data_IF_138621603257
#
_entry.id   IF_138621603257
#
_cell.length_a   1.000
_cell.length_b   1.000
_cell.length_c   1.000
_cell.angle_alpha   90.00
_cell.angle_beta   90.00
_cell.angle_gamma   90.00
#
_symmetry.space_group_name_H-M   'P 1'
#
loop_
_entity.id
_entity.type
_entity.pdbx_description
1 polymer ?
#
# COMPACT_ATOMS: atom_id res chain seq x y z
N UNK A 1 -17.48 71.36 -36.36
CA UNK A 1 -17.93 70.56 -35.48
C UNK A 1 -18.47 69.54 -35.83
N UNK A 2 -18.77 69.38 -36.94
CA UNK A 2 -19.48 68.04 -37.77
C UNK A 2 -18.19 66.78 -37.54
N UNK A 3 -16.80 67.21 -38.38
CA UNK A 3 -16.19 66.10 -38.69
C UNK A 3 -15.71 65.66 -37.27
N UNK A 4 -15.23 66.51 -36.54
CA UNK A 4 -14.82 65.46 -35.22
C UNK A 4 -15.62 64.96 -34.16
N UNK A 5 -16.64 64.68 -34.60
CA UNK A 5 -17.86 63.89 -34.00
C UNK A 5 -17.89 62.75 -34.35
N UNK A 6 -17.92 63.14 -36.32
CA UNK A 6 -17.36 61.58 -36.60
C UNK A 6 -16.02 60.90 -36.80
N UNK A 7 -14.88 61.30 -36.35
CA UNK A 7 -13.87 60.69 -36.28
C UNK A 7 -14.02 59.86 -35.04
N UNK A 8 -14.61 60.57 -33.88
CA UNK A 8 -14.48 59.77 -32.51
C UNK A 8 -15.62 58.80 -32.37
N UNK A 9 -17.10 58.69 -33.14
CA UNK A 9 -17.10 57.55 -33.09
C UNK A 9 -16.76 56.57 -33.97
N UNK A 10 -15.81 56.67 -34.96
CA UNK A 10 -15.34 55.65 -36.28
C UNK A 10 -13.88 55.25 -35.19
N UNK A 11 -13.73 55.52 -34.23
CA UNK A 11 -12.68 55.37 -33.27
C UNK A 11 -13.45 54.54 -32.30
N UNK A 12 -14.20 55.09 -31.73
CA UNK A 12 -14.80 53.90 -30.54
C UNK A 12 -15.26 52.38 -30.78
N UNK A 13 -15.91 52.60 -32.54
CA UNK A 13 -16.52 51.28 -32.85
C UNK A 13 -15.64 50.59 -33.60
N UNK A 14 -14.57 51.20 -34.10
CA UNK A 14 -12.72 50.46 -33.84
C UNK A 14 -12.48 49.59 -32.46
N UNK A 15 -12.15 50.55 -31.35
CA UNK A 15 -12.08 49.98 -30.21
C UNK A 15 -12.90 49.13 -30.32
N UNK A 16 -14.52 49.12 -30.05
CA UNK A 16 -15.40 47.97 -29.52
C UNK A 16 -15.42 46.69 -30.47
N UNK A 17 -15.00 46.96 -31.39
CA UNK A 17 -14.69 45.59 -32.41
C UNK A 17 -13.44 45.18 -31.76
N UNK A 18 -12.23 45.77 -31.95
CA UNK A 18 -10.96 45.09 -31.30
C UNK A 18 -11.06 44.25 -30.23
N UNK A 19 -11.78 45.07 -29.25
CA UNK A 19 -12.21 44.60 -28.12
C UNK A 19 -13.17 43.08 -27.92
N UNK A 20 -14.10 43.25 -28.74
CA UNK A 20 -14.84 41.79 -29.56
C UNK A 20 -13.96 40.80 -29.86
N UNK A 21 -13.45 41.44 -30.54
CA UNK A 21 -12.27 40.42 -31.24
C UNK A 21 -11.37 40.02 -29.95
N UNK A 22 -10.98 40.57 -29.42
CA UNK A 22 -10.18 39.56 -28.02
C UNK A 22 -10.71 38.85 -27.16
N UNK A 23 -12.02 39.48 -26.70
CA UNK A 23 -13.04 38.34 -26.17
C UNK A 23 -13.36 37.16 -26.73
N UNK A 24 -13.37 37.06 -28.00
CA UNK A 24 -13.57 35.86 -29.03
C UNK A 24 -12.78 35.29 -29.25
N UNK A 25 -11.29 35.50 -29.10
CA UNK A 25 -10.11 34.96 -29.62
C UNK A 25 -9.79 34.37 -27.86
N UNK A 26 -10.11 35.04 -26.92
CA UNK A 26 -9.77 34.74 -25.41
C UNK A 26 -11.16 33.67 -25.37
N UNK A 27 -12.48 33.83 -25.53
CA UNK A 27 -13.30 32.77 -25.43
C UNK A 27 -12.70 31.50 -26.37
N UNK A 28 -12.57 31.56 -27.42
CA UNK A 28 -12.16 30.42 -28.11
C UNK A 28 -10.37 29.48 -27.62
N UNK A 29 -10.07 30.51 -27.05
CA UNK A 29 -8.60 30.14 -26.28
C UNK A 29 -8.65 29.45 -25.32
N UNK A 30 -9.90 29.69 -24.09
CA UNK A 30 -10.52 28.91 -22.63
C UNK A 30 -11.04 27.74 -23.43
N UNK A 31 -11.55 27.52 -24.24
CA UNK A 31 -12.13 26.50 -24.85
C UNK A 31 -12.02 25.24 -25.48
N UNK A 32 -10.50 26.12 -26.08
CA UNK A 32 -9.55 25.01 -26.50
C UNK A 32 -8.66 24.38 -25.46
N UNK A 33 -8.24 25.01 -24.56
CA UNK A 33 -8.14 24.80 -23.43
C UNK A 33 -8.99 23.41 -22.52
N UNK A 34 -10.05 23.67 -22.36
CA UNK A 34 -10.89 22.54 -21.96
C UNK A 34 -11.23 21.47 -22.57
N UNK A 35 -11.10 21.72 -23.69
CA UNK A 35 -11.52 20.40 -24.81
C UNK A 35 -10.22 20.12 -24.93
N UNK A 36 -8.88 19.87 -24.75
CA UNK A 36 -7.36 19.86 -24.36
C UNK A 36 -7.36 18.52 -23.12
N UNK A 37 -8.06 19.54 -21.91
CA UNK A 37 -8.32 18.66 -20.75
C UNK A 37 -9.33 17.43 -20.55
N UNK A 38 -10.49 17.73 -21.13
CA UNK A 38 -11.27 16.79 -21.48
C UNK A 38 -11.06 15.78 -22.42
N UNK A 39 -10.08 16.07 -23.29
CA UNK A 39 -9.53 14.68 -24.07
C UNK A 39 -8.29 13.89 -23.59
N UNK A 40 -7.97 14.70 -22.85
CA UNK A 40 -6.32 14.19 -21.86
C UNK A 40 -7.29 13.03 -20.56
N UNK A 41 -8.48 13.96 -20.31
CA UNK A 41 -9.52 12.79 -19.29
C UNK A 41 -9.83 11.88 -20.12
N UNK A 42 -10.64 12.08 -21.13
CA UNK A 42 -11.49 10.94 -21.43
C UNK A 42 -10.17 10.01 -22.10
N UNK A 43 -9.11 10.23 -22.49
CA UNK A 43 -8.00 9.63 -22.62
C UNK A 43 -7.64 8.66 -21.62
N UNK A 44 -7.34 9.34 -20.40
CA UNK A 44 -7.07 8.50 -19.22
C UNK A 44 -7.75 7.45 -18.86
N UNK A 45 -9.80 8.18 -19.01
CA UNK A 45 -10.58 7.03 -18.21
C UNK A 45 -10.52 5.79 -19.35
N UNK A 46 -10.34 6.22 -20.55
CA UNK A 46 -10.17 5.22 -21.27
C UNK A 46 -9.26 3.87 -21.17
N UNK A 47 -7.48 4.59 -20.86
CA UNK A 47 -6.74 3.73 -20.40
C UNK A 47 -7.11 2.91 -19.26
N UNK A 48 -7.28 3.96 -18.52
CA UNK A 48 -7.97 3.28 -17.06
C UNK A 48 -8.94 1.85 -17.15
N UNK A 49 -9.50 2.13 -18.14
CA UNK A 49 -10.56 1.13 -18.45
C UNK A 49 -10.47 0.11 -18.84
N UNK A 50 -9.41 0.19 -19.87
CA UNK A 50 -8.36 -0.86 -20.93
C UNK A 50 -8.17 -1.45 -19.99
N UNK A 51 -7.15 -0.53 -18.78
CA UNK A 51 -6.18 -1.27 -17.88
C UNK A 51 -7.17 -2.14 -16.53
N UNK A 52 -8.40 -1.51 -16.59
CA UNK A 52 -9.44 -2.66 -15.64
C UNK A 52 -9.67 -3.63 -15.89
N UNK A 53 -9.95 -3.47 -17.64
CA UNK A 53 -10.79 -4.81 -18.09
C UNK A 53 -9.27 -5.63 -18.40
N UNK A 54 -8.11 -5.60 -18.57
CA UNK A 54 -6.56 -6.19 -19.00
C UNK A 54 -6.68 -6.88 -17.96
N UNK A 55 -6.57 -6.15 -16.20
CA UNK A 55 -6.96 -6.71 -14.73
C UNK A 55 -7.68 -7.65 -15.32
N UNK A 56 -9.11 -7.37 -15.18
CA UNK A 56 -10.07 -8.33 -14.56
C UNK A 56 -9.95 -9.72 -16.05
N UNK A 57 -9.54 -9.37 -17.10
CA UNK A 57 -9.21 -10.75 -18.07
C UNK A 57 -8.08 -11.21 -17.27
N UNK A 58 -6.64 -10.72 -17.13
CA UNK A 58 -5.97 -11.44 -16.52
C UNK A 58 -6.55 -12.09 -14.86
N UNK A 59 -7.39 -11.32 -14.35
CA UNK A 59 -7.73 -11.81 -13.11
C UNK A 59 -8.74 -13.54 -13.33
N UNK A 60 -9.88 -13.17 -14.67
CA UNK A 60 -10.50 -14.08 -15.12
C UNK A 60 -9.80 -15.59 -15.77
N UNK A 61 -8.59 -15.22 -16.12
CA UNK A 61 -7.54 -16.17 -16.73
C UNK A 61 -7.06 -17.02 -15.39
N UNK A 62 -6.58 -16.33 -14.78
CA UNK A 62 -6.17 -17.05 -13.25
C UNK A 62 -7.02 -17.60 -12.60
N UNK A 63 -8.29 -17.43 -12.57
CA UNK A 63 -9.42 -17.90 -11.98
C UNK A 63 -9.71 -19.14 -12.74
N UNK A 64 -9.22 -19.19 -14.15
CA UNK A 64 -10.17 -20.00 -14.70
C UNK A 64 -9.10 -21.42 -14.63
N UNK A 65 -7.45 -20.62 -14.80
CA UNK A 65 -6.51 -21.74 -14.69
C UNK A 65 -6.53 -22.04 -13.22
N UNK A 66 -6.88 -21.33 -12.14
CA UNK A 66 -6.87 -21.96 -11.05
C UNK A 66 -8.22 -22.79 -10.76
N UNK A 67 -9.16 -22.71 -11.66
CA UNK A 67 -9.89 -23.94 -11.74
C UNK A 67 -10.12 -25.03 -12.56
N UNK A 68 -8.97 -25.05 -13.64
CA UNK A 68 -8.35 -26.01 -14.12
C UNK A 68 -7.38 -27.08 -13.21
N UNK A 69 -6.38 -26.14 -12.25
CA UNK A 69 -6.00 -26.48 -11.27
C UNK A 69 -6.52 -27.12 -9.75
N UNK A 70 -8.31 -27.39 -10.04
CA UNK A 70 -8.75 -27.89 -8.55
C UNK A 70 -8.80 -29.26 -9.20
N UNK A 71 -8.52 -29.91 -9.83
CA UNK A 71 -8.28 -31.11 -9.97
C UNK A 71 -7.16 -31.95 -9.12
N UNK A 72 -6.02 -31.27 -9.16
CA UNK A 72 -4.91 -31.30 -8.50
C UNK A 72 -4.69 -30.96 -7.38
N UNK A 73 -5.76 -30.59 -6.19
CA UNK A 73 -5.74 -30.54 -5.02
C UNK A 73 -5.33 -29.32 -4.46
N UNK A 74 -6.10 -28.30 -3.16
CA UNK A 74 -5.59 -27.85 -2.07
C UNK A 74 -5.00 -26.92 -2.14
N UNK A 75 -3.48 -26.56 -3.05
CA UNK A 75 -2.88 -25.86 -3.39
C UNK A 75 -3.04 -24.76 -3.66
N UNK A 76 -4.11 -24.35 -4.73
CA UNK A 76 -4.57 -23.28 -5.84
C UNK A 76 -5.79 -23.17 -5.00
N UNK A 77 -6.36 -22.73 -3.95
CA UNK A 77 -7.66 -22.45 -3.26
C UNK A 77 -7.42 -20.78 -2.90
N UNK A 78 -6.30 -20.49 -2.58
CA UNK A 78 -5.99 -19.27 -2.34
C UNK A 78 -5.45 -18.11 -3.17
N UNK A 79 -5.63 -16.36 -2.79
CA UNK A 79 -4.60 -16.23 -3.68
C UNK A 79 -3.83 -15.10 -2.53
N UNK A 80 -3.59 -15.64 -1.06
CA UNK A 80 -3.25 -15.28 -0.27
C UNK A 80 -1.85 -15.66 -0.24
N UNK A 81 -0.84 -14.81 0.25
CA UNK A 81 0.74 -15.45 -0.43
C UNK A 81 0.88 -16.19 0.80
N UNK A 82 0.44 -15.78 2.45
CA UNK A 82 0.64 -15.87 3.39
C UNK A 82 0.25 -17.63 3.28
N UNK A 83 -1.02 -17.76 2.98
CA UNK A 83 -1.45 -19.01 3.16
C UNK A 83 -0.93 -20.18 2.42
N UNK A 84 -0.75 -19.66 0.97
CA UNK A 84 -0.03 -20.49 -0.16
C UNK A 84 1.31 -20.85 0.84
N UNK A 85 2.04 -19.77 1.19
CA UNK A 85 3.39 -20.34 2.22
C UNK A 85 3.20 -21.39 2.79
N UNK A 86 2.47 -20.86 4.14
CA UNK A 86 1.82 -21.49 5.10
C UNK A 86 1.75 -23.22 4.56
N UNK A 87 0.83 -23.26 3.38
CA UNK A 87 0.12 -24.70 2.60
C UNK A 87 1.23 -25.67 2.08
N UNK A 88 2.42 -24.58 1.68
CA UNK A 88 3.25 -25.26 0.85
C UNK A 88 4.53 -26.03 1.78
N UNK A 89 4.43 -25.03 2.84
CA UNK A 89 5.23 -25.50 3.90
C UNK A 89 4.80 -26.63 4.91
N UNK A 90 3.65 -26.97 5.49
CA UNK A 90 2.98 -27.72 5.55
C UNK A 90 3.05 -29.25 5.70
N UNK A 91 2.71 -29.06 3.40
CA UNK A 91 2.96 -30.32 2.83
C UNK A 91 4.65 -30.89 2.51
N UNK A 92 5.37 -29.58 2.78
CA UNK A 92 6.73 -30.00 2.81
C UNK A 92 7.32 -30.48 4.44
N UNK A 93 6.52 -30.34 5.36
CA UNK A 93 6.73 -30.60 6.58
C UNK A 93 5.70 -32.36 6.84
N UNK A 94 4.98 -32.48 6.51
CA UNK A 94 4.44 -34.06 6.38
C UNK A 94 5.36 -35.32 4.99
N UNK A 95 6.73 -34.50 4.78
CA UNK A 95 7.56 -35.69 4.39
C UNK A 95 8.11 -36.69 5.31
N UNK A 96 8.34 -37.84 4.88
CA UNK A 96 8.78 -38.35 6.12
C UNK A 96 10.07 -38.39 6.88
N UNK A 97 10.51 -37.86 8.23
CA UNK A 97 11.21 -37.77 8.72
C UNK A 97 12.29 -36.06 8.44
N UNK A 98 11.34 -35.36 8.06
CA UNK A 98 11.58 -34.10 8.00
C UNK A 98 11.04 -33.11 9.51
N UNK A 99 11.59 -32.18 10.12
CA UNK A 99 11.71 -31.93 11.32
C UNK A 99 11.54 -30.61 10.96
N UNK A 100 11.75 -29.71 9.93
CA UNK A 100 11.26 -28.28 9.51
C UNK A 100 11.80 -28.23 8.25
N UNK A 101 10.93 -27.26 7.78
CA UNK A 101 11.00 -26.71 6.71
C UNK A 101 10.86 -25.68 6.48
N UNK A 102 11.48 -25.09 5.32
CA UNK A 102 11.48 -23.22 5.04
C UNK A 102 11.42 -23.21 3.53
N UNK A 103 10.67 -22.18 3.08
CA UNK A 103 10.65 -21.17 1.84
C UNK A 103 11.37 -19.87 2.01
N UNK A 104 12.23 -19.81 0.83
CA UNK A 104 13.33 -18.31 1.08
C UNK A 104 12.84 -17.71 -0.53
N UNK A 105 11.85 -16.40 -0.49
CA UNK A 105 11.71 -15.51 -1.63
C UNK A 105 12.25 -14.77 -1.71
N UNK A 106 13.44 -14.44 -2.86
CA UNK A 106 14.43 -13.41 -2.67
C UNK A 106 13.46 -11.97 -3.12
N UNK A 107 13.89 -10.95 -2.41
CA UNK A 107 13.29 -9.59 -2.94
C UNK A 107 13.96 -9.25 -4.55
N UNK A 108 13.01 -8.93 -5.57
CA UNK A 108 13.47 -8.49 -6.77
C UNK A 108 14.04 -6.84 -6.91
N UNK A 109 13.62 -6.23 -5.31
CA UNK A 109 14.25 -4.61 -5.40
C UNK A 109 15.33 -4.61 -4.61
N UNK A 110 15.79 -5.83 -3.96
CA UNK A 110 16.97 -5.75 -3.43
C UNK A 110 16.89 -5.17 -2.14
N UNK A 111 15.30 -5.11 -1.37
CA UNK A 111 15.01 -5.31 -0.28
C UNK A 111 15.74 -6.75 0.62
N UNK A 112 14.77 -7.32 1.78
CA UNK A 112 15.36 -8.39 2.64
C UNK A 112 14.12 -9.43 1.83
N UNK A 113 14.92 -10.58 1.92
CA UNK A 113 14.28 -11.79 1.66
C UNK A 113 12.92 -12.10 2.16
N UNK A 114 12.00 -12.46 1.71
CA UNK A 114 11.00 -13.01 2.42
C UNK A 114 11.30 -14.76 2.65
N UNK A 115 11.26 -14.65 3.99
CA UNK A 115 11.00 -16.35 4.53
C UNK A 115 9.76 -16.43 5.67
N UNK A 116 9.52 -17.71 4.96
CA UNK A 116 8.64 -18.65 5.96
C UNK A 116 8.96 -19.63 6.22
N UNK A 117 8.69 -20.02 7.25
CA UNK A 117 9.42 -21.34 8.31
C UNK A 117 8.38 -22.11 8.68
N UNK A 118 8.29 -23.64 9.17
CA UNK A 118 7.74 -24.12 10.08
C UNK A 118 8.93 -24.95 10.81
N UNK A 119 8.78 -25.07 11.87
CA UNK A 119 9.88 -25.86 12.51
C UNK A 119 10.92 -25.47 13.03
N UNK A 120 11.29 -24.13 12.39
CA UNK A 120 12.73 -23.44 12.29
C UNK A 120 12.51 -21.93 13.63
N UNK A 121 13.30 -22.08 14.33
CA UNK A 121 13.48 -20.36 15.08
C UNK A 121 13.43 -19.61 13.95
N UNK A 122 13.60 -18.31 14.19
CA UNK A 122 13.83 -17.25 12.99
C UNK A 122 15.43 -17.02 12.80
N UNK A 123 16.34 -17.46 14.46
CA UNK A 123 17.68 -17.45 14.25
C UNK A 123 18.09 -18.75 13.32
N UNK A 124 17.29 -19.63 13.33
CA UNK A 124 17.64 -20.98 12.48
C UNK A 124 17.53 -20.38 11.07
N UNK A 125 16.06 -20.18 10.60
CA UNK A 125 15.61 -19.70 9.62
C UNK A 125 16.96 -19.00 8.74
N UNK A 126 17.12 -17.46 9.63
CA UNK A 126 18.01 -17.00 8.74
C UNK A 126 19.78 -17.40 8.60
N UNK A 127 20.51 -18.34 8.96
CA UNK A 127 21.16 -19.18 9.30
C UNK A 127 21.61 -19.94 7.94
N UNK A 128 20.37 -20.95 8.17
CA UNK A 128 19.61 -21.84 7.18
C UNK A 128 19.25 -21.47 5.38
N UNK A 129 18.65 -20.29 5.31
CA UNK A 129 17.94 -19.51 4.06
C UNK A 129 19.15 -19.70 3.29
N UNK A 130 18.84 -20.37 1.70
CA UNK A 130 19.67 -20.43 0.59
C UNK A 130 18.98 -19.55 0.10
N UNK A 131 20.18 -18.04 -0.57
CA UNK A 131 19.49 -17.08 -1.30
C UNK A 131 19.67 -17.10 -2.56
N UNK A 132 20.63 -18.18 -3.35
CA UNK A 132 20.67 -17.87 -4.69
C UNK A 132 21.53 -19.69 -4.64
N UNK A 133 21.91 -20.32 -6.30
CA UNK A 133 22.41 -21.11 -6.31
C UNK A 133 24.24 -20.98 -6.15
N UNK A 134 25.09 -21.62 -5.62
CA UNK A 134 25.85 -21.80 -5.16
C UNK A 134 27.13 -21.61 -6.40
N UNK A 135 27.88 -20.61 -6.67
CA UNK A 135 28.59 -20.16 -8.11
C UNK A 135 27.94 -19.70 -8.99
N UNK A 136 26.47 -18.81 -8.90
CA UNK A 136 25.93 -18.51 -9.80
C UNK A 136 25.61 -19.26 -11.12
N UNK A 137 25.51 -20.59 -10.62
CA UNK A 137 24.84 -21.33 -11.95
C UNK A 137 23.41 -21.59 -11.90
N UNK A 138 23.07 -21.95 -12.88
CA UNK A 138 21.52 -22.45 -12.80
C UNK A 138 21.13 -22.87 -11.43
N UNK A 139 20.16 -22.63 -11.26
CA UNK A 139 19.31 -23.09 -10.13
C UNK A 139 18.75 -25.19 -9.91
N UNK A 140 18.87 -25.27 -8.80
CA UNK A 140 19.43 -27.06 -8.97
C UNK A 140 19.15 -27.37 -7.72
N UNK A 141 18.53 -28.88 -7.16
CA UNK A 141 18.02 -29.23 -6.19
C UNK A 141 19.36 -29.33 -5.35
N UNK A 142 19.50 -29.12 -4.11
CA UNK A 142 21.03 -29.57 -3.42
C UNK A 142 20.13 -29.96 -2.52
N UNK A 143 21.39 -31.32 -1.78
CA UNK A 143 21.56 -32.17 -0.96
C UNK A 143 22.48 -31.52 0.16
N UNK A 144 22.03 -31.17 1.35
CA UNK A 144 23.20 -30.53 2.27
C UNK A 144 23.28 -31.15 3.75
N UNK A 145 24.77 -31.79 4.18
CA UNK A 145 24.73 -31.94 5.25
C UNK A 145 25.50 -30.80 6.17
N UNK A 146 25.14 -30.83 7.35
CA UNK A 146 25.90 -29.37 8.50
C UNK A 146 26.51 -30.20 9.37
N UNK A 147 28.02 -29.97 9.34
CA UNK A 147 29.01 -30.39 10.50
C UNK A 147 29.33 -29.17 11.48
N UNK A 148 29.26 -29.34 12.44
CA UNK A 148 29.03 -28.50 13.90
C UNK A 148 30.08 -28.85 14.18
N UNK A 149 31.58 -28.24 13.93
CA UNK A 149 32.57 -28.90 14.86
C UNK A 149 32.89 -28.47 16.57
N UNK A 150 32.58 -27.78 16.98
CA UNK A 150 31.79 -27.15 18.42
C UNK A 150 30.70 -28.30 19.21
N UNK A 151 29.83 -28.30 18.15
CA UNK A 151 28.41 -29.04 18.86
C UNK A 151 28.89 -30.13 19.01
N UNK A 152 29.27 -31.18 17.97
CA UNK A 152 29.90 -32.71 18.04
C UNK A 152 30.80 -33.04 20.08
N UNK A 153 31.09 -31.95 20.50
CA UNK A 153 31.30 -31.99 21.75
C UNK A 153 30.59 -32.30 22.87
N UNK A 154 29.58 -31.38 22.38
CA UNK A 154 28.26 -30.94 23.64
C UNK A 154 27.03 -32.23 23.17
N UNK A 155 26.70 -32.52 22.06
CA UNK A 155 26.38 -33.64 21.52
C UNK A 155 25.77 -35.07 22.34
N UNK A 156 27.21 -35.28 23.41
CA UNK A 156 27.90 -36.39 24.12
C UNK A 156 26.76 -36.48 25.08
N UNK A 157 26.32 -34.87 25.54
CA UNK A 157 25.35 -34.66 26.63
C UNK A 157 23.97 -34.69 26.69
N UNK A 158 23.01 -34.86 25.04
CA UNK A 158 21.91 -35.10 25.46
C UNK A 158 21.26 -34.04 24.32
N UNK A 159 21.92 -33.11 23.88
CA UNK A 159 21.26 -31.91 22.54
C UNK A 159 20.77 -32.48 21.45
N UNK A 160 19.60 -32.76 21.76
CA UNK A 160 18.84 -33.36 20.85
C UNK A 160 18.09 -32.11 19.49
N UNK A 161 18.76 -31.00 19.17
CA UNK A 161 18.09 -29.99 18.61
C UNK A 161 18.25 -29.39 17.86
N UNK A 162 19.53 -30.12 17.04
CA UNK A 162 20.62 -29.40 15.72
C UNK A 162 19.96 -29.71 14.45
N UNK A 163 19.73 -29.01 13.23
CA UNK A 163 20.15 -29.62 12.01
C UNK A 163 20.93 -30.29 11.91
N UNK A 164 20.87 -31.70 11.07
CA UNK A 164 22.04 -32.02 10.48
C UNK A 164 22.05 -32.58 9.04
N UNK A 165 21.21 -32.64 8.40
CA UNK A 165 20.79 -32.48 6.78
C UNK A 165 19.47 -31.96 5.99
N UNK A 166 19.67 -31.26 5.51
CA UNK A 166 18.89 -30.74 4.27
C UNK A 166 18.65 -31.05 2.63
N UNK A 167 17.46 -30.91 2.39
CA UNK A 167 17.63 -31.03 0.87
C UNK A 167 16.59 -29.66 0.38
N UNK A 168 16.92 -28.96 -0.39
CA UNK A 168 16.67 -27.69 -0.80
C UNK A 168 16.39 -27.54 -2.78
N UNK A 169 15.26 -27.62 -3.01
CA UNK A 169 14.97 -27.42 -4.76
C UNK A 169 14.44 -26.07 -4.88
N UNK A 170 14.69 -25.52 -5.98
CA UNK A 170 14.02 -24.33 -6.83
C UNK A 170 12.74 -24.36 -6.57
N UNK A 171 12.10 -22.52 -6.20
CA UNK A 171 10.75 -23.00 -6.61
C UNK A 171 11.02 -22.75 -8.31
N UNK A 172 10.25 -22.92 -9.40
CA UNK A 172 9.83 -22.42 -10.69
C UNK A 172 9.01 -21.57 -10.66
N UNK A 173 9.39 -20.23 -11.28
CA UNK A 173 8.74 -19.26 -11.27
C UNK A 173 8.52 -19.62 -13.31
N UNK A 174 7.89 -18.55 -14.02
CA UNK A 174 7.49 -18.32 -15.10
C UNK A 174 9.26 -18.37 -16.64
N UNK A 175 9.63 -17.31 -15.81
CA UNK A 175 10.67 -16.90 -16.23
C UNK A 175 12.23 -16.91 -16.12
N UNK A 176 11.90 -16.96 -14.13
CA UNK A 176 13.33 -17.27 -13.43
C UNK A 176 12.48 -18.37 -12.36
N UNK A 177 13.78 -18.35 -11.55
CA UNK A 177 13.46 -19.49 -9.65
C UNK A 177 12.95 -18.21 -9.05
N UNK A 178 12.10 -18.57 -8.41
CA UNK A 178 11.88 -17.64 -7.45
C UNK A 178 12.12 -17.72 -5.95
N UNK A 179 12.53 -18.55 -6.01
CA UNK A 179 13.47 -18.64 -4.51
C UNK A 179 13.74 -20.43 -4.29
N UNK A 180 13.48 -20.51 -3.17
CA UNK A 180 13.97 -22.23 -2.81
C UNK A 180 12.85 -22.69 -1.67
N UNK A 181 12.66 -23.75 -1.92
CA UNK A 181 11.80 -24.76 -0.84
C UNK A 181 12.91 -25.76 -0.01
N UNK A 182 12.86 -25.61 0.91
CA UNK A 182 14.12 -26.46 1.89
C UNK A 182 13.26 -27.25 2.58
N UNK A 183 14.13 -28.64 2.95
CA UNK A 183 13.60 -29.38 3.94
C UNK A 183 14.50 -29.93 5.37
N UNK A 184 13.88 -29.66 6.18
CA UNK A 184 15.24 -30.16 7.01
C UNK A 184 15.04 -31.32 8.16
N UNK A 185 16.44 -31.88 8.35
CA UNK A 185 16.26 -33.20 9.56
C UNK A 185 17.14 -32.90 10.85
N UNK A 186 17.13 -33.24 11.96
CA UNK A 186 17.43 -33.04 13.21
C UNK A 186 18.12 -34.33 13.59
N UNK A 187 17.53 -35.37 12.98
CA UNK A 187 18.13 -36.88 13.33
C UNK A 187 19.70 -36.71 12.86
N UNK A 188 20.30 -37.75 13.05
CA UNK A 188 21.61 -37.90 12.70
C UNK A 188 21.91 -38.84 11.36
N UNK A 189 20.74 -40.18 12.01
CA UNK A 189 20.81 -41.17 10.84
C UNK A 189 19.91 -41.05 9.67
N UNK A 190 19.48 -40.01 9.67
CA UNK A 190 18.96 -39.83 8.45
C UNK A 190 19.64 -38.89 7.31
N UNK A 191 19.34 -39.58 6.28
CA UNK A 191 19.79 -38.94 5.28
C UNK A 191 18.83 -39.10 3.96
N UNK A 192 18.39 -37.50 3.64
CA UNK A 192 17.42 -37.08 1.90
C UNK A 192 18.13 -37.99 0.90
N UNK A 193 17.38 -39.16 0.22
CA UNK A 193 17.64 -39.88 -0.54
C UNK A 193 17.04 -38.91 -2.61
N UNK A 194 17.38 -39.47 -3.14
CA UNK A 194 16.76 -39.23 -4.70
C UNK A 194 15.16 -39.15 -4.79
N UNK A 195 14.73 -39.91 -3.91
CA UNK A 195 12.93 -40.13 -4.28
C UNK A 195 12.74 -38.88 -3.22
N UNK A 196 13.03 -38.45 -1.93
CA UNK A 196 12.85 -37.21 -0.88
C UNK A 196 13.08 -36.55 -2.43
N UNK A 197 14.00 -36.38 -2.97
CA UNK A 197 14.56 -35.18 -3.54
C UNK A 197 13.25 -35.03 -5.37
N UNK A 198 12.48 -36.27 -5.94
CA UNK A 198 11.84 -36.01 -7.10
C UNK A 198 10.59 -35.50 -6.39
N UNK A 199 10.05 -35.93 -5.09
CA UNK A 199 9.15 -35.74 -4.34
C UNK A 199 8.79 -34.67 -4.23
N UNK A 200 9.93 -33.78 -3.39
CA UNK A 200 9.81 -32.34 -3.22
C UNK A 200 10.56 -31.72 -4.25
N UNK A 201 10.91 -31.55 -5.61
CA UNK A 201 10.90 -31.42 -6.52
C UNK A 201 9.22 -30.93 -7.48
N UNK A 202 8.32 -32.20 -7.58
CA UNK A 202 7.46 -32.41 -7.07
C UNK A 202 6.37 -31.35 -6.64
N UNK A 203 6.55 -31.16 -5.56
CA UNK A 203 5.67 -30.16 -4.84
C UNK A 203 6.27 -28.80 -4.62
N UNK A 204 7.47 -28.51 -5.68
CA UNK A 204 8.32 -27.54 -5.59
C UNK A 204 7.35 -26.66 -6.62
N UNK A 205 7.55 -27.66 -7.94
CA UNK A 205 6.44 -27.32 -9.67
C UNK A 205 5.21 -27.09 -8.98
N UNK A 206 4.89 -27.57 -8.26
CA UNK A 206 2.89 -27.32 -8.07
C UNK A 206 3.04 -25.92 -6.90
N UNK A 207 3.80 -25.57 -6.15
CA UNK A 207 4.02 -24.64 -5.04
C UNK A 207 4.66 -22.94 -6.54
N UNK A 208 5.45 -23.17 -7.30
CA UNK A 208 6.14 -22.23 -7.60
C UNK A 208 5.11 -21.18 -8.50
N UNK A 209 3.73 -21.57 -9.13
CA UNK A 209 3.23 -20.98 -9.95
C UNK A 209 2.06 -20.69 -8.86
N UNK A 210 1.65 -21.14 -7.86
CA UNK A 210 1.08 -20.28 -6.82
C UNK A 210 1.57 -19.13 -6.21
N UNK A 211 3.04 -19.51 -5.80
CA UNK A 211 2.82 -18.33 -5.12
C UNK A 211 3.58 -17.51 -6.01
N UNK A 212 3.88 -17.48 -7.10
CA UNK A 212 3.96 -16.17 -8.10
C UNK A 212 2.76 -15.66 -8.38
N UNK A 213 1.85 -16.30 -8.59
CA UNK A 213 0.14 -15.82 -8.83
C UNK A 213 0.07 -15.12 -7.56
N UNK A 214 0.32 -15.65 -6.51
CA UNK A 214 0.08 -14.87 -5.24
C UNK A 214 0.48 -13.31 -4.72
N UNK A 215 2.00 -13.55 -4.91
CA UNK A 215 2.81 -12.61 -5.32
C UNK A 215 2.56 -11.75 -6.10
N UNK A 216 2.54 -11.60 -7.25
CA UNK A 216 1.87 -10.95 -8.40
C UNK A 216 0.54 -10.11 -7.62
N UNK A 217 -0.43 -11.02 -7.25
CA UNK A 217 -1.76 -10.23 -6.64
C UNK A 217 -1.22 -8.96 -5.47
N UNK A 218 -0.85 -9.67 -4.65
CA UNK A 218 -0.31 -9.10 -3.58
C UNK A 218 0.45 -7.65 -3.96
N UNK A 219 1.11 -7.40 -5.01
CA UNK A 219 1.85 -6.48 -5.54
C UNK A 219 0.66 -6.16 -6.48
N UNK A 220 0.41 -5.91 -6.86
CA UNK A 220 -1.27 -5.47 -7.50
C UNK A 220 -1.85 -5.21 -6.66
N UNK A 221 -2.40 -5.23 -5.56
CA UNK A 221 -3.36 -5.32 -4.60
C UNK A 221 -2.34 -3.88 -4.35
N UNK A 222 -1.20 -4.06 -3.70
CA UNK A 222 -0.55 -2.72 -3.26
C UNK A 222 -0.19 -1.83 -3.74
N UNK A 223 -0.08 -1.93 -5.24
CA UNK A 223 -0.40 -0.88 -6.11
C UNK A 223 -2.05 -0.07 -6.18
N UNK A 224 -2.48 -0.63 -6.34
CA UNK A 224 -4.09 -0.55 -6.02
C UNK A 224 -4.19 0.04 -4.91
N UNK A 225 -3.71 0.18 -3.99
CA UNK A 225 -4.00 0.32 -2.12
C UNK A 225 -3.23 2.00 -2.20
N UNK A 226 -3.06 2.57 -3.13
CA UNK A 226 -1.95 3.67 -3.31
C UNK A 226 -3.32 4.87 -3.81
N UNK A 227 -3.18 6.09 -3.50
CA UNK A 227 -3.32 7.19 -4.41
C UNK A 227 -2.11 7.69 -5.10
N UNK A 228 -2.49 7.40 -6.39
CA UNK A 228 -2.09 7.71 -7.45
C UNK A 228 -1.07 9.05 -7.32
N UNK A 229 -1.85 10.03 -7.19
CA UNK A 229 -1.25 11.53 -7.04
C UNK A 229 -0.28 11.45 -5.97
N UNK A 230 -0.38 11.34 -4.66
CA UNK A 230 -0.27 11.65 -3.33
C UNK A 230 0.97 9.97 -2.80
N UNK A 231 0.59 8.92 -3.29
CA UNK A 231 1.61 7.74 -2.85
C UNK A 231 1.31 7.24 -1.15
N UNK A 232 -0.03 8.16 -1.03
CA UNK A 232 -0.89 7.76 0.47
C UNK A 232 -1.33 6.65 0.09
N UNK A 233 -1.83 6.13 1.36
CA UNK A 233 -3.17 5.16 0.88
C UNK A 233 -4.82 5.77 0.64
N UNK A 234 -5.08 4.80 -0.30
CA UNK A 234 -6.42 5.46 -1.09
C UNK A 234 -7.68 5.39 -0.22
N UNK A 235 -8.67 5.59 -0.66
CA UNK A 235 -10.24 5.93 0.12
C UNK A 235 -10.50 4.52 0.32
N UNK A 236 -10.04 3.26 -0.48
CA UNK A 236 -10.45 2.12 -0.37
C UNK A 236 -9.86 1.37 0.58
N UNK A 237 -8.72 1.63 0.96
CA UNK A 237 -7.66 0.99 1.76
C UNK A 237 -7.94 1.47 2.93
N UNK A 238 -8.59 2.43 3.59
CA UNK A 238 -8.80 3.41 4.46
C UNK A 238 -9.71 2.71 5.50
N UNK A 239 -11.21 2.57 4.13
CA UNK A 239 -12.40 2.09 4.82
C UNK A 239 -12.10 0.33 5.12
N UNK A 240 -11.24 -0.13 4.47
CA UNK A 240 -11.27 -1.34 5.20
C UNK A 240 -9.91 -1.58 6.24
N UNK A 241 -9.15 -0.76 6.17
CA UNK A 241 -8.44 -0.75 7.62
C UNK A 241 -8.67 -0.45 8.37
N UNK A 242 -10.10 1.02 8.71
CA UNK A 242 -10.65 1.78 9.92
C UNK A 242 -11.53 0.07 10.26
N UNK A 243 -12.05 -0.31 9.58
CA UNK A 243 -12.51 -1.73 9.87
C UNK A 243 -12.42 -2.45 10.74
N UNK A 244 -11.24 -3.10 10.37
CA UNK A 244 -10.15 -4.12 10.70
C UNK A 244 -9.56 -3.69 12.17
N UNK A 245 -8.76 -2.12 12.10
CA UNK A 245 -8.45 -1.76 13.19
C UNK A 245 -9.92 -1.62 14.79
N UNK A 246 -10.75 -1.09 13.73
CA UNK A 246 -11.93 -0.68 14.74
C UNK A 246 -12.12 -2.28 15.40
N UNK A 247 -12.64 -3.41 14.99
CA UNK A 247 -12.47 -4.69 15.59
C UNK A 247 -11.62 -5.31 16.24
N UNK A 248 -10.29 -5.22 15.88
CA UNK A 248 -9.26 -5.50 16.55
C UNK A 248 -8.93 -4.50 17.71
N UNK A 249 -9.28 -3.27 17.81
CA UNK A 249 -9.31 -2.31 19.12
C UNK A 249 -10.22 -2.68 19.86
N UNK A 250 -11.60 -3.08 19.65
CA UNK A 250 -12.64 -3.44 20.62
C UNK A 250 -12.85 -5.20 21.58
N UNK A 251 -11.77 -6.06 20.26
CA UNK A 251 -11.37 -7.55 20.64
C UNK A 251 -10.39 -7.29 21.67
N UNK A 252 -9.18 -6.45 21.77
CA UNK A 252 -8.09 -6.50 22.65
C UNK A 252 -8.30 -5.34 23.64
N UNK A 253 -9.21 -4.14 23.42
CA UNK A 253 -9.66 -3.31 24.59
C UNK A 253 -8.64 -2.54 24.66
N UNK A 254 -8.40 -2.15 23.00
CA UNK A 254 -7.04 -0.80 23.03
C UNK A 254 -7.29 0.58 22.38
N UNK A 255 -6.73 1.05 22.89
CA UNK A 255 -6.80 2.63 21.84
C UNK A 255 -6.73 2.82 20.59
N UNK A 256 -7.80 3.24 19.83
CA UNK A 256 -7.77 3.70 18.34
C UNK A 256 -8.27 5.05 18.10
N UNK A 257 -7.48 5.84 17.19
CA UNK A 257 -7.59 6.90 17.35
C UNK A 257 -7.63 7.73 15.61
N UNK A 258 -8.45 7.97 15.68
CA UNK A 258 -8.56 8.47 14.06
C UNK A 258 -8.52 9.98 13.92
N UNK A 259 -7.52 10.85 12.94
CA UNK A 259 -7.19 11.96 12.41
C UNK A 259 -8.09 12.03 11.11
N UNK A 260 -8.82 12.79 10.51
CA UNK A 260 -9.20 13.88 9.47
C UNK A 260 -9.12 15.26 9.52
N UNK A 261 -8.84 15.28 8.23
CA UNK A 261 -8.21 16.90 8.02
C UNK A 261 -8.25 17.10 6.78
N UNK A 262 -8.22 18.31 6.04
CA UNK A 262 -8.09 18.78 4.88
C UNK A 262 -7.72 20.37 4.85
N UNK A 263 -7.13 19.86 3.43
CA UNK A 263 -6.80 21.59 3.20
C UNK A 263 -7.34 22.75 3.28
N UNK A 264 -7.42 23.92 3.86
CA UNK A 264 -7.98 24.62 4.11
C UNK A 264 -7.69 25.64 2.69
N UNK A 265 -9.37 25.72 2.05
CA UNK A 265 -9.05 27.28 1.08
C UNK A 265 -8.47 26.21 -0.36
N UNK A 266 -8.23 24.89 -0.68
CA UNK A 266 -7.74 24.48 -1.85
C UNK A 266 -8.31 24.89 -2.73
N UNK A 267 -9.47 24.57 -2.82
CA UNK A 267 -10.59 24.92 -4.39
C UNK A 267 -10.13 26.51 -4.67
N UNK A 268 -9.94 27.60 -3.81
CA UNK A 268 -9.75 28.88 -4.16
C UNK A 268 -8.32 28.94 -4.49
N UNK A 269 -7.41 27.98 -3.92
CA UNK A 269 -5.73 27.98 -4.42
C UNK A 269 -5.28 27.10 -6.14
N UNK A 270 -6.63 25.90 -5.94
CA UNK A 270 -6.87 25.64 -7.55
C UNK A 270 -7.23 26.82 -8.92
N UNK A 271 -8.28 27.18 -8.07
CA UNK A 271 -9.00 28.50 -8.92
C UNK A 271 -8.06 29.55 -9.27
N UNK A 272 -7.08 29.81 -8.39
CA UNK A 272 -5.76 30.44 -8.55
C UNK A 272 -4.63 30.24 -9.50
N UNK A 273 -4.51 29.34 -9.52
CA UNK A 273 -2.90 28.56 -9.56
C UNK A 273 -3.00 27.39 -10.85
N UNK A 274 -4.24 26.63 -11.32
CA UNK A 274 -4.78 25.90 -11.74
C UNK A 274 -4.41 24.45 -11.23
N UNK A 275 -5.20 23.44 -11.92
CA UNK A 275 -5.48 21.90 -11.09
C UNK A 275 -4.00 21.30 -11.39
N UNK A 276 -3.22 21.83 -12.01
CA UNK A 276 -1.42 21.03 -12.37
C UNK A 276 -0.51 21.53 -11.38
N UNK A 277 -0.87 22.81 -10.53
CA UNK A 277 -0.20 23.55 -9.55
C UNK A 277 -0.54 23.37 -8.19
N UNK A 278 -2.27 22.67 -8.48
CA UNK A 278 -2.45 22.09 -6.88
C UNK A 278 -2.35 20.96 -6.99
N UNK A 279 -2.22 19.90 -7.84
CA UNK A 279 -1.95 18.83 -7.88
C UNK A 279 -0.56 18.30 -7.11
N UNK A 280 0.64 19.08 -7.57
CA UNK A 280 1.82 19.26 -7.03
C UNK A 280 2.14 19.60 -5.61
N UNK A 281 1.11 20.54 -5.32
CA UNK A 281 1.30 21.27 -3.90
C UNK A 281 0.53 19.92 -3.19
N UNK A 282 -0.58 19.00 -3.60
CA UNK A 282 -1.27 17.97 -2.32
C UNK A 282 -0.04 17.08 -3.02
N UNK A 283 0.67 16.53 -3.82
CA UNK A 283 1.59 15.69 -3.48
C UNK A 283 2.79 15.91 -2.65
N UNK A 284 2.94 17.12 -2.86
CA UNK A 284 4.25 18.08 -1.54
C UNK A 284 3.24 17.83 -0.19
N UNK A 285 2.61 17.93 -0.14
CA UNK A 285 1.37 18.12 1.43
C UNK A 285 1.65 16.46 1.59
N UNK A 286 1.18 15.87 1.39
CA UNK A 286 1.27 14.44 2.01
C UNK A 286 2.58 14.18 1.95
N UNK A 287 3.55 14.09 1.31
CA UNK A 287 5.21 13.74 1.74
C UNK A 287 6.00 14.53 2.71
N UNK A 288 5.09 15.57 3.07
CA UNK A 288 5.65 16.08 4.53
C UNK A 288 4.50 15.48 5.28
N UNK A 289 3.24 15.04 5.40
CA UNK A 289 2.84 14.13 6.07
C UNK A 289 3.09 12.71 6.53
N UNK A 290 3.54 12.14 5.20
CA UNK A 290 4.19 10.62 5.21
C UNK A 290 5.26 10.67 6.53
N UNK A 291 6.32 11.63 6.10
CA UNK A 291 7.62 11.87 6.87
C UNK A 291 7.28 11.80 8.32
N UNK A 292 6.23 13.32 8.93
CA UNK A 292 5.73 13.06 10.68
C UNK A 292 4.82 11.71 11.13
N UNK A 293 4.23 11.08 10.13
CA UNK A 293 3.41 9.88 11.00
C UNK A 293 4.38 8.73 11.13
N UNK A 294 4.01 7.77 12.10
CA UNK A 294 4.99 6.75 12.26
C UNK A 294 4.66 5.41 11.44
N UNK A 295 5.33 4.55 11.32
CA UNK A 295 5.17 3.20 10.64
C UNK A 295 3.70 2.53 10.96
N UNK A 296 3.72 2.39 12.41
CA UNK A 296 2.01 1.88 13.26
C UNK A 296 1.37 2.68 12.28
N UNK A 297 1.21 4.23 12.23
CA UNK A 297 0.06 4.85 11.89
C UNK A 297 -0.14 5.02 10.10
N UNK A 298 -1.27 4.54 9.91
CA UNK A 298 -1.58 4.78 8.51
C UNK A 298 -2.30 5.53 7.92
N UNK A 299 -1.29 6.58 7.05
CA UNK A 299 -1.72 7.72 6.38
C UNK A 299 -2.85 7.94 4.99
N UNK A 300 -3.67 8.31 4.96
CA UNK A 300 -4.22 8.13 3.86
C UNK A 300 -4.91 9.25 2.89
N UNK A 301 -5.48 9.10 1.61
CA UNK A 301 -6.18 10.42 0.71
C UNK A 301 -7.49 9.54 1.02
N UNK A 302 -8.30 10.28 1.26
CA UNK A 302 -10.14 9.98 1.63
C UNK A 302 -10.50 10.69 0.37
N UNK A 303 -10.25 11.82 -0.02
CA UNK A 303 -10.90 12.67 -1.12
C UNK A 303 -10.35 13.44 -1.80
N UNK A 304 -10.46 14.73 -2.19
CA UNK A 304 -9.68 15.27 -3.42
C UNK A 304 -8.45 16.29 -2.59
N UNK A 305 -9.25 17.05 -1.67
CA UNK A 305 -8.03 17.46 -0.49
C UNK A 305 -8.29 17.04 0.93
N UNK A 306 -8.61 15.87 1.21
CA UNK A 306 -9.22 15.38 2.47
C UNK A 306 -8.67 14.43 2.57
N UNK A 307 -8.03 14.09 3.83
CA UNK A 307 -6.55 13.25 4.14
C UNK A 307 -7.39 12.62 5.89
N UNK A 308 -6.71 11.47 5.88
CA UNK A 308 -7.25 11.03 6.69
C UNK A 308 -5.50 10.36 8.06
N UNK A 309 -5.44 10.10 8.80
CA UNK A 309 -4.79 8.89 9.51
C UNK A 309 -5.27 7.91 11.08
N UNK A 310 -4.99 6.92 10.37
CA UNK A 310 -5.45 5.81 11.28
C UNK A 310 -4.74 5.10 12.19
N UNK A 311 -4.64 5.52 13.85
CA UNK A 311 -3.64 5.88 14.44
C UNK A 311 -3.95 4.47 16.12
N UNK A 312 -3.65 3.07 15.28
CA UNK A 312 -3.85 2.20 16.43
C UNK A 312 -3.09 2.63 18.25
N UNK A 313 -3.39 1.87 18.88
CA UNK A 313 -2.52 1.81 20.45
C UNK A 313 -2.78 3.61 20.62
N UNK A 314 -3.18 4.59 19.97
CA UNK A 314 -2.70 5.94 20.26
C UNK A 314 -4.18 6.03 21.39
N UNK A 315 -4.09 7.56 21.95
CA UNK A 315 -5.21 8.24 22.41
C UNK A 315 -5.42 9.64 21.62
N UNK A 316 -6.86 10.27 22.24
CA UNK A 316 -7.19 11.86 21.68
C UNK A 316 -5.64 12.81 22.08
N UNK A 317 -5.21 12.67 22.93
CA UNK A 317 -4.04 13.21 23.08
C UNK A 317 -2.91 13.22 21.80
N UNK A 318 -2.52 11.99 21.44
CA UNK A 318 -1.54 11.53 20.48
C UNK A 318 -1.57 12.09 19.13
N UNK A 319 -3.44 12.25 19.20
CA UNK A 319 -3.92 12.71 17.87
C UNK A 319 -3.82 13.60 17.68
N UNK A 320 -3.89 14.92 18.76
CA UNK A 320 -3.54 16.18 18.46
C UNK A 320 -2.34 16.39 18.68
N UNK A 321 -1.22 15.48 19.46
CA UNK A 321 0.09 15.67 19.10
C UNK A 321 0.52 15.58 17.84
N UNK A 322 0.26 14.79 17.40
CA UNK A 322 0.16 13.93 15.53
C UNK A 322 -0.35 15.40 14.78
N UNK A 323 -1.56 15.72 15.02
CA UNK A 323 -1.83 17.07 14.47
C UNK A 323 -0.86 18.52 13.85
N UNK A 324 -0.66 18.35 15.19
CA UNK A 324 0.34 19.63 15.73
C UNK A 324 1.73 19.24 14.48
N UNK A 325 2.14 18.04 14.45
CA UNK A 325 3.27 17.81 13.93
C UNK A 325 3.04 17.92 12.24
N UNK A 326 1.65 17.63 12.14
CA UNK A 326 1.27 17.62 10.58
C UNK A 326 0.85 19.28 10.01
N UNK A 327 0.46 19.77 11.17
CA UNK A 327 0.26 21.59 10.71
C UNK A 327 1.47 21.99 10.47
N UNK A 328 2.66 21.89 11.43
CA UNK A 328 3.81 22.39 11.52
C UNK A 328 4.84 21.59 10.58
N UNK A 329 4.87 20.52 9.56
CA UNK A 329 5.48 20.42 8.75
C UNK A 329 4.96 21.09 7.75
N UNK A 330 3.55 21.01 6.96
CA UNK A 330 2.93 21.23 5.88
C UNK A 330 3.25 23.19 6.08
N UNK A 331 2.79 24.04 7.00
CA UNK A 331 3.14 25.13 7.33
C UNK A 331 4.72 25.70 6.92
N UNK A 332 5.69 25.13 7.45
CA UNK A 332 6.80 25.36 8.21
C UNK A 332 7.58 26.05 6.55
N UNK A 333 7.08 25.71 5.67
CA UNK A 333 7.53 26.45 3.95
C UNK A 333 6.25 26.62 2.92
N UNK A 334 6.75 27.51 1.97
CA UNK A 334 5.21 27.15 0.72
C UNK A 334 5.29 25.87 0.47
N UNK A 335 3.81 25.62 -0.44
CA UNK A 335 3.44 24.21 -1.09
C UNK A 335 4.11 24.63 -2.54
N UNK A 336 5.11 24.60 -3.26
CA UNK A 336 5.44 25.41 -4.47
C UNK A 336 4.32 26.88 -4.83
N UNK A 337 4.53 27.04 -5.58
CA UNK A 337 3.27 27.76 -5.99
C UNK A 337 1.77 28.24 -5.75
N UNK A 338 1.53 26.81 -4.50
CA UNK A 338 0.25 27.74 -3.83
C UNK A 338 0.03 28.33 -2.69
N UNK A 339 2.01 28.59 -2.23
CA UNK A 339 1.99 29.10 -1.20
C UNK A 339 1.71 28.83 -0.13
N UNK A 340 2.22 29.04 1.23
CA UNK A 340 1.32 28.66 2.28
C UNK A 340 -0.21 28.12 2.97
N UNK A 341 0.12 26.72 2.88
CA UNK A 341 -1.36 26.63 3.19
C UNK A 341 -1.80 26.06 4.64
N UNK A 342 -2.93 25.79 5.33
CA UNK A 342 -3.14 25.77 6.61
C UNK A 342 -4.21 24.50 6.47
N UNK A 343 -4.32 23.66 7.62
CA UNK A 343 -5.32 22.80 7.28
C UNK A 343 -6.28 22.40 8.70
N UNK A 344 -7.22 22.50 8.58
CA UNK A 344 -8.45 21.74 9.41
C UNK A 344 -8.74 20.30 9.89
N UNK A 345 -8.63 20.12 11.14
CA UNK A 345 -8.61 18.74 11.18
C UNK A 345 -9.96 18.34 12.45
N UNK A 346 -10.20 17.38 12.30
CA UNK A 346 -11.37 16.38 13.54
C UNK A 346 -10.25 14.83 13.98
N UNK A 347 -10.50 14.99 15.19
CA UNK A 347 -10.02 13.74 15.89
C UNK A 347 -11.14 13.08 16.51
N UNK A 348 -10.92 12.10 16.93
CA UNK A 348 -11.87 10.86 17.28
C UNK A 348 -11.31 9.98 18.31
N UNK A 349 -11.35 9.26 19.23
CA UNK A 349 -10.95 8.09 19.55
C UNK A 349 -12.49 7.33 19.60
N UNK A 350 -11.72 5.81 19.44
CA UNK A 350 -12.53 4.84 19.24
C UNK A 350 -13.44 4.48 20.59
N UNK A 351 -14.59 4.44 20.69
CA UNK A 351 -16.01 4.22 21.65
C UNK A 351 -15.89 2.43 21.86
N UNK A 352 -16.42 1.92 22.94
CA UNK A 352 -17.09 0.98 22.65
C UNK A 352 -18.28 0.46 21.88
N UNK A 353 -19.31 1.69 21.66
CA UNK A 353 -20.49 1.73 21.15
C UNK A 353 -20.70 2.24 19.49
N UNK A 354 -18.82 2.48 19.14
CA UNK A 354 -18.97 2.67 17.96
C UNK A 354 -18.51 1.67 16.79
N UNK A 355 -19.11 1.83 15.43
CA UNK A 355 -18.87 1.18 14.51
C UNK A 355 -17.43 1.83 13.61
N UNK A 356 -17.21 1.04 12.57
CA UNK A 356 -16.39 2.24 11.42
C UNK A 356 -16.56 3.55 10.85
N UNK A 357 -18.57 3.26 10.50
CA UNK A 357 -18.59 4.45 10.17
C UNK A 357 -18.88 5.94 10.87
N UNK A 358 -19.69 5.05 12.45
CA UNK A 358 -19.73 6.11 13.16
C UNK A 358 -18.72 7.00 13.88
N UNK A 359 -17.45 5.79 14.28
CA UNK A 359 -16.26 6.39 14.12
C UNK A 359 -15.70 7.73 13.73
N UNK A 360 -15.77 7.31 11.84
CA UNK A 360 -15.50 8.41 11.05
C UNK A 360 -16.06 9.53 10.74
N UNK A 361 -17.63 9.05 11.32
CA UNK A 361 -18.33 10.20 11.11
C UNK A 361 -17.89 11.35 12.12
N UNK A 362 -18.20 10.64 13.77
CA UNK A 362 -17.28 11.90 14.86
C UNK A 362 -16.37 12.52 14.36
N UNK A 363 -15.19 11.98 14.22
CA UNK A 363 -13.86 12.54 13.41
C UNK A 363 -14.16 13.97 12.42
N UNK A 364 -15.37 13.64 11.18
CA UNK A 364 -15.58 14.23 10.46
C UNK A 364 -16.65 15.87 10.42
N UNK A 365 -17.36 15.32 11.73
CA UNK A 365 -18.73 16.06 12.48
C UNK A 365 -16.83 17.44 12.81
N UNK A 366 -16.70 16.52 13.89
CA UNK A 366 -15.13 17.74 14.02
C UNK A 366 -14.62 18.48 13.37
N UNK A 367 -13.82 17.91 12.18
CA UNK A 367 -13.39 18.57 11.21
C UNK A 367 -14.53 19.84 10.79
N UNK A 368 -15.69 19.45 10.61
CA UNK A 368 -16.30 20.16 9.99
C UNK A 368 -16.89 21.81 11.06
N UNK A 369 -16.57 21.58 12.38
CA UNK A 369 -16.67 22.22 13.13
C UNK A 369 -15.23 23.60 13.40
N UNK A 370 -14.28 22.22 12.80
CA UNK A 370 -12.60 23.42 13.09
C UNK A 370 -13.08 23.99 11.76
N UNK A 371 -13.98 23.25 10.77
CA UNK A 371 -13.79 24.65 9.55
C UNK A 371 -14.85 25.85 10.09
N UNK A 372 -15.97 25.71 10.52
CA UNK A 372 -16.69 26.81 11.11
C UNK A 372 -16.31 27.56 12.50
N UNK A 373 -15.32 27.22 12.94
CA UNK A 373 -14.51 28.10 14.32
C UNK A 373 -13.29 29.07 13.72
N UNK A 374 -13.08 28.92 11.95
CA UNK A 374 -12.19 29.74 11.78
C UNK A 374 -11.15 29.50 10.97
N UNK A 375 -10.90 27.69 10.78
CA UNK A 375 -10.16 26.95 10.37
C UNK A 375 -8.34 27.09 10.50
N UNK A 376 -7.51 26.30 10.19
CA UNK A 376 -6.51 26.40 10.66
C UNK A 376 -6.18 25.91 12.20
N UNK A 377 -7.23 24.77 12.35
CA UNK A 377 -6.97 23.39 13.72
C UNK A 377 -7.73 22.39 14.16
N UNK A 378 -7.28 22.24 15.11
CA UNK A 378 -8.04 20.60 15.38
C UNK A 378 -8.96 20.93 16.39
N UNK A 379 -10.59 19.86 16.24
CA UNK A 379 -11.39 20.10 17.19
C UNK A 379 -11.74 18.66 17.44
N UNK A 380 -11.74 18.15 18.86
CA UNK A 380 -11.98 16.78 19.32
C UNK A 380 -13.63 16.47 19.19
N UNK A 381 -13.59 15.17 18.45
CA UNK A 381 -15.37 14.95 18.63
C UNK A 381 -16.07 15.13 19.56
N UNK A 382 -15.43 15.05 20.99
CA UNK A 382 -15.96 15.17 22.00
C UNK A 382 -16.41 16.85 22.90
N UNK A 383 -15.96 17.56 22.25
CA UNK A 383 -16.08 18.87 22.53
C UNK A 383 -17.48 19.57 22.04
N UNK A 384 -18.15 20.28 23.11
CA UNK A 384 -19.76 20.41 23.21
C UNK A 384 -19.87 21.58 21.82
N UNK A 385 -20.58 21.43 21.26
CA UNK A 385 -21.19 22.69 19.91
C UNK A 385 -20.89 23.42 21.10
N UNK A 386 -20.36 24.85 20.67
CA UNK A 386 -20.47 25.89 20.77
C UNK A 386 -21.64 26.72 20.34
N UNK A 387 -23.06 26.62 20.74
CA UNK A 387 -24.44 27.10 20.03
C UNK A 387 -23.65 29.02 19.50
N UNK A 388 -24.72 29.38 18.65
CA UNK A 388 -24.47 30.70 18.20
C UNK A 388 -24.74 31.50 19.27
N UNK A 389 -24.02 32.35 19.60
CA UNK A 389 -24.46 33.50 20.71
C UNK A 389 -24.93 34.31 20.45
#
# INVERSE_FOLDING_TARGET
MTTLLTGISVGLGALVVLLLALLIVRWRSDRRTDERVAEVVESLNIRMDELGRELAGALERAEEEGRRSRIFGELAGTIDLDEVLSRTLEAAGAFEGTDAALVMLPDTSGGKPLVATLGLSIEEAERHAITGPPDGRLARSIMISYTYPELERQAENGGGDVIHSGLSVPLPGETQTLGYLTIFTRSQSRQFSDDDMRQLETLALRAGPAIENARRFREARQLADLDALTGLHNRRYFHETLGRECARAHRYERKLSLIVFDLDDFKDVNDRIGHLAGDAALAEAAERVRDVVRTSDIACRVGGDEFAVVMPESSLEDADQLYRRILNAVTSRPLGQAGKLYLSAGVAELRPEDDPTTFFQRADDALYRAKEAGKGRVVAANTPRIGPA
#
